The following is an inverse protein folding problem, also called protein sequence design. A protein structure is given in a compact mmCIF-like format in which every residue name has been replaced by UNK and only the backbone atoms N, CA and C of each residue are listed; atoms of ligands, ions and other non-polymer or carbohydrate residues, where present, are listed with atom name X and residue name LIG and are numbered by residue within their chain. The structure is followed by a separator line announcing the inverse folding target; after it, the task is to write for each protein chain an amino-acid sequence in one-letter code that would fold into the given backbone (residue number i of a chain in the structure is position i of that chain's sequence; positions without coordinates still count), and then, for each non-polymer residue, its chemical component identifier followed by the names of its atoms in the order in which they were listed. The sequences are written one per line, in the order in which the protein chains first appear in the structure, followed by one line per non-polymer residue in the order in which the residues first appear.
data_IF_672460837657
#
_entry.id   IF_672460837657
#
_cell.length_a   1.000
_cell.length_b   1.000
_cell.length_c   1.000
_cell.angle_alpha   90.00
_cell.angle_beta   90.00
_cell.angle_gamma   90.00
#
_symmetry.space_group_name_H-M   'P 1'
#
loop_
_entity.id
_entity.type
_entity.pdbx_description
1 polymer ?
#
# COMPACT_ATOMS: atom_id res chain seq x y z
N UNK A 1 11.21 21.93 26.65
CA UNK A 1 9.89 22.84 25.52
C UNK A 1 10.32 21.13 24.54
N UNK A 2 9.28 20.71 24.32
CA UNK A 2 9.14 19.36 23.34
C UNK A 2 9.26 19.88 21.81
N UNK A 3 10.50 19.16 21.13
CA UNK A 3 10.69 19.76 19.58
C UNK A 3 9.36 19.04 18.93
N UNK A 4 8.73 19.75 18.28
CA UNK A 4 7.70 20.04 17.19
C UNK A 4 8.27 19.12 15.88
N UNK A 5 7.86 17.99 15.32
CA UNK A 5 8.65 17.11 14.18
C UNK A 5 8.04 18.80 13.05
N UNK A 6 9.11 18.62 11.74
CA UNK A 6 9.11 19.72 11.09
C UNK A 6 7.97 19.85 9.96
N UNK A 7 7.31 18.71 9.76
CA UNK A 7 6.17 18.72 8.90
C UNK A 7 4.85 19.83 9.74
N UNK A 8 4.91 19.79 11.35
CA UNK A 8 4.06 20.57 11.81
C UNK A 8 4.40 21.90 12.51
N UNK A 9 5.68 22.30 12.34
CA UNK A 9 6.68 23.36 12.46
C UNK A 9 5.82 24.72 11.76
N UNK A 10 5.16 24.67 10.55
CA UNK A 10 4.99 25.52 9.54
C UNK A 10 3.37 25.64 10.18
N UNK A 11 2.38 24.53 11.08
CA UNK A 11 1.24 25.19 11.92
C UNK A 11 1.57 25.83 12.93
N UNK A 12 0.81 26.90 12.56
CA UNK A 12 0.84 28.28 13.97
C UNK A 12 -0.52 27.76 14.72
N UNK A 13 0.16 27.07 15.43
CA UNK A 13 -0.55 26.41 16.81
C UNK A 13 -0.41 28.00 17.53
N UNK A 14 -1.76 28.93 17.45
CA UNK A 14 -2.09 29.70 18.65
C UNK A 14 -1.99 28.96 19.90
N UNK A 15 -1.06 29.91 20.24
CA UNK A 15 -1.22 28.83 22.28
C UNK A 15 -2.01 29.52 22.48
N UNK A 16 -3.51 28.52 22.63
CA UNK A 16 -4.95 28.85 22.98
C UNK A 16 -4.67 29.16 24.22
N UNK A 17 -4.91 30.41 24.97
CA UNK A 17 -5.14 30.59 26.17
C UNK A 17 -6.64 30.44 26.26
N UNK A 18 -6.62 28.97 26.57
CA UNK A 18 -8.56 28.34 26.94
C UNK A 18 -8.00 28.11 28.63
N UNK A 19 -7.98 29.11 29.56
CA UNK A 19 -8.26 28.64 31.13
C UNK A 19 -9.37 27.78 31.32
N UNK A 20 -9.01 26.38 31.32
CA UNK A 20 -10.01 25.58 31.47
C UNK A 20 -9.70 24.10 32.29
N UNK A 21 -10.55 23.36 32.57
CA UNK A 21 -10.80 21.48 33.03
C UNK A 21 -10.32 20.89 31.78
N UNK A 22 -10.90 21.47 30.42
CA UNK A 22 -10.23 20.85 28.99
C UNK A 22 -8.07 20.99 29.40
N UNK A 23 -7.38 21.34 29.54
CA UNK A 23 -6.02 21.79 29.79
C UNK A 23 -5.78 20.58 30.73
N UNK A 24 -6.54 20.43 31.80
CA UNK A 24 -6.46 19.24 32.62
C UNK A 24 -7.05 17.61 32.29
N UNK A 25 -7.78 17.55 31.54
CA UNK A 25 -8.70 16.42 31.87
C UNK A 25 -8.64 16.17 30.15
N UNK A 26 -8.30 17.02 28.70
CA UNK A 26 -8.49 16.54 27.97
C UNK A 26 -9.85 16.35 27.00
N UNK A 27 -10.01 16.57 26.13
CA UNK A 27 -11.69 16.09 25.89
C UNK A 27 -12.11 14.70 26.00
N UNK A 28 -10.99 13.49 25.96
CA UNK A 28 -11.31 12.19 26.61
C UNK A 28 -11.75 12.19 27.71
N UNK A 29 -11.16 12.92 28.61
CA UNK A 29 -11.62 12.81 30.31
C UNK A 29 -12.66 13.98 30.51
N UNK A 30 -13.29 14.81 28.97
CA UNK A 30 -14.87 15.29 29.65
C UNK A 30 -15.92 14.15 28.85
N UNK A 31 -15.52 13.16 27.71
CA UNK A 31 -16.11 12.41 27.63
C UNK A 31 -16.77 11.51 28.62
N UNK A 32 -15.66 11.07 29.05
CA UNK A 32 -15.73 9.51 30.18
C UNK A 32 -16.50 10.43 31.53
N UNK A 33 -16.93 11.47 31.70
CA UNK A 33 -17.22 11.42 33.18
C UNK A 33 -18.57 12.50 32.86
N UNK A 34 -19.80 11.59 32.71
CA UNK A 34 -20.94 12.15 32.70
C UNK A 34 -21.33 13.51 33.62
N UNK A 35 -21.15 14.11 34.66
CA UNK A 35 -21.36 15.23 35.28
C UNK A 35 -20.66 16.09 34.91
N UNK A 36 -19.41 15.68 33.46
CA UNK A 36 -19.09 17.07 32.95
C UNK A 36 -19.57 17.29 31.31
N UNK A 37 -20.87 16.52 31.29
CA UNK A 37 -21.42 16.81 29.65
C UNK A 37 -21.63 18.38 29.54
N UNK A 38 -22.30 19.29 30.51
CA UNK A 38 -22.37 20.77 29.90
C UNK A 38 -21.16 21.19 30.24
N UNK A 39 -19.65 20.81 30.08
CA UNK A 39 -18.36 21.22 30.30
C UNK A 39 -17.88 20.92 28.75
N UNK A 40 -18.52 19.46 28.26
CA UNK A 40 -18.20 18.99 27.19
C UNK A 40 -19.01 19.82 25.70
N UNK A 41 -19.93 19.69 26.51
CA UNK A 41 -21.06 20.70 24.82
C UNK A 41 -20.42 21.91 25.19
N UNK A 42 -19.80 22.67 26.09
CA UNK A 42 -19.73 24.27 25.90
C UNK A 42 -18.24 23.88 25.04
N UNK A 43 -17.37 22.99 25.25
CA UNK A 43 -15.63 22.85 24.59
C UNK A 43 -16.10 22.78 23.25
N UNK A 44 -16.59 21.73 22.91
CA UNK A 44 -17.04 21.68 21.76
C UNK A 44 -17.70 22.54 20.77
N UNK A 45 -18.35 22.97 21.22
CA UNK A 45 -19.49 24.63 20.75
C UNK A 45 -18.50 25.58 20.43
N UNK A 46 -17.84 25.83 21.62
CA UNK A 46 -16.79 27.12 20.98
C UNK A 46 -15.52 26.76 19.92
N UNK A 47 -15.35 25.28 19.93
CA UNK A 47 -14.42 24.76 19.24
C UNK A 47 -14.81 24.85 17.67
N UNK A 48 -15.88 24.60 17.44
CA UNK A 48 -16.81 24.38 16.38
C UNK A 48 -17.05 25.67 15.62
N UNK A 49 -17.28 26.92 16.50
CA UNK A 49 -17.41 28.37 16.41
C UNK A 49 -16.47 28.77 15.88
N UNK A 50 -15.07 28.87 16.30
CA UNK A 50 -13.89 28.99 16.12
C UNK A 50 -13.41 28.45 14.59
N UNK A 51 -13.67 27.33 14.25
CA UNK A 51 -13.35 26.37 13.08
C UNK A 51 -14.22 27.36 11.66
N UNK A 52 -15.46 27.68 12.17
CA UNK A 52 -15.64 28.37 11.26
C UNK A 52 -16.04 30.14 10.76
N UNK A 53 -15.44 30.10 12.22
CA UNK A 53 -14.90 32.12 12.06
C UNK A 53 -13.38 31.78 11.48
N UNK A 54 -12.70 30.44 11.66
CA UNK A 54 -11.13 30.27 10.86
C UNK A 54 -11.66 30.47 9.41
N UNK A 55 -12.19 29.43 9.24
CA UNK A 55 -12.75 29.01 7.76
C UNK A 55 -13.45 30.61 7.09
N UNK A 56 -14.16 31.30 7.83
CA UNK A 56 -14.64 32.29 7.22
C UNK A 56 -13.08 33.84 7.04
N UNK A 57 -12.59 33.97 7.97
CA UNK A 57 -11.69 34.53 7.77
C UNK A 57 -10.22 34.38 7.16
N UNK A 58 -9.66 32.52 7.18
CA UNK A 58 -8.40 32.54 6.21
C UNK A 58 -9.42 32.44 4.93
N UNK A 59 -8.81 32.85 3.34
CA UNK A 59 -8.82 32.76 2.61
C UNK A 59 -7.56 32.08 2.45
N UNK A 60 -7.50 30.61 2.67
CA UNK A 60 -6.87 29.68 2.37
C UNK A 60 -6.42 29.76 0.11
N UNK A 61 -5.27 29.94 -0.36
CA UNK A 61 -4.59 30.25 -0.79
C UNK A 61 -4.92 28.46 -1.91
N UNK A 62 -5.41 28.52 -3.05
CA UNK A 62 -5.14 27.32 -3.79
C UNK A 62 -4.30 26.66 -3.41
N UNK A 63 -4.49 25.54 -2.54
CA UNK A 63 -3.16 24.72 -2.28
C UNK A 63 -2.67 23.70 -3.36
N UNK A 64 -1.43 23.77 -3.67
CA UNK A 64 -0.91 22.36 -4.60
C UNK A 64 -1.14 21.29 -3.52
N UNK A 65 -1.61 19.89 -3.84
CA UNK A 65 -1.23 18.56 -3.13
C UNK A 65 0.00 18.72 -3.36
N UNK A 66 0.44 18.33 -1.75
CA UNK A 66 1.65 17.93 -1.70
C UNK A 66 2.27 16.34 -2.07
N UNK A 67 2.94 16.01 -2.74
CA UNK A 67 3.14 14.80 -2.77
C UNK A 67 3.45 14.10 -1.62
N UNK A 68 2.14 13.06 -1.71
CA UNK A 68 2.15 12.23 -0.60
C UNK A 68 3.29 10.89 -0.18
N UNK A 69 3.85 11.11 -1.59
CA UNK A 69 5.10 9.79 -1.23
C UNK A 69 5.96 10.75 -0.54
N UNK A 70 6.60 11.78 -0.67
CA UNK A 70 7.62 12.69 -0.67
C UNK A 70 7.46 12.94 0.80
N UNK A 71 6.03 13.14 1.35
CA UNK A 71 5.94 13.73 2.59
C UNK A 71 5.83 13.02 3.73
N UNK A 72 7.34 13.38 4.61
CA UNK A 72 7.69 12.67 5.71
C UNK A 72 6.32 12.30 6.91
N UNK A 73 6.58 11.09 7.40
CA UNK A 73 5.17 10.83 8.30
C UNK A 73 5.66 11.97 9.80
N UNK A 74 4.68 12.54 10.23
CA UNK A 74 4.36 13.52 11.08
C UNK A 74 4.61 12.82 12.78
N UNK A 75 4.48 11.31 12.54
CA UNK A 75 4.49 10.34 13.62
C UNK A 75 5.51 9.77 13.71
N UNK A 76 6.43 10.02 14.93
CA UNK A 76 7.32 8.38 15.78
C UNK A 76 7.10 7.51 15.53
N UNK A 77 8.20 6.62 16.15
CA UNK A 77 9.29 6.40 15.20
C UNK A 77 8.51 6.33 13.23
N UNK A 78 9.29 7.46 12.53
CA UNK A 78 8.54 7.58 10.96
C UNK A 78 9.08 6.20 10.92
N UNK A 79 7.73 5.52 10.51
CA UNK A 79 8.04 3.95 10.06
C UNK A 79 8.70 3.73 9.16
N UNK A 80 9.74 3.35 8.89
CA UNK A 80 10.67 2.56 7.53
C UNK A 80 10.15 0.88 7.56
N UNK A 81 8.75 1.13 7.51
CA UNK A 81 7.53 0.07 7.09
C UNK A 81 7.76 -0.41 5.72
N UNK A 82 8.39 -1.14 4.72
CA UNK A 82 8.08 -1.27 3.37
C UNK A 82 6.43 -2.00 3.28
N UNK A 83 6.11 -0.09 2.78
CA UNK A 83 4.49 -0.59 2.68
C UNK A 83 4.55 0.30 1.13
N UNK A 84 5.33 -0.18 0.11
CA UNK A 84 5.59 -0.13 -1.17
C UNK A 84 5.47 -1.43 -1.52
N UNK A 85 4.33 -1.27 -2.84
CA UNK A 85 4.06 -2.84 -3.87
C UNK A 85 4.63 -2.40 -5.22
N UNK A 86 5.14 -4.04 -5.53
CA UNK A 86 5.04 -3.40 -6.84
C UNK A 86 4.21 -3.46 -7.36
N UNK A 87 3.10 -3.24 -8.54
CA UNK A 87 2.46 -3.33 -9.34
C UNK A 87 3.06 -3.55 -10.88
N UNK A 88 2.88 -4.76 -11.41
CA UNK A 88 3.83 -5.05 -12.96
C UNK A 88 2.56 -5.58 -14.07
N UNK A 89 2.49 -4.98 -14.66
CA UNK A 89 0.92 -5.36 -15.89
C UNK A 89 1.65 -6.25 -17.42
N UNK A 90 1.32 -7.62 -17.46
CA UNK A 90 1.73 -7.86 -18.18
C UNK A 90 0.20 -7.93 -19.49
N UNK A 91 0.43 -7.41 -20.18
CA UNK A 91 -0.69 -6.95 -21.40
C UNK A 91 0.17 -6.61 -22.39
N UNK A 92 -0.55 -7.35 -23.75
CA UNK A 92 -0.21 -6.40 -25.01
C UNK A 92 -0.54 -5.14 -25.11
N UNK A 93 -0.11 -4.48 -26.01
CA UNK A 93 -0.37 -3.11 -26.73
C UNK A 93 -1.31 -3.02 -27.43
N UNK A 94 -1.36 -1.85 -28.16
CA UNK A 94 -2.38 -1.89 -29.60
C UNK A 94 -1.77 -2.16 -30.65
N UNK A 95 -0.05 -2.41 -31.11
CA UNK A 95 0.39 -2.34 -32.10
C UNK A 95 0.57 -4.11 -31.89
N UNK A 96 0.84 -4.34 -30.44
CA UNK A 96 1.38 -6.21 -30.21
C UNK A 96 0.41 -7.00 -29.90
N UNK A 97 -1.21 -6.61 -30.40
CA UNK A 97 -2.04 -7.63 -30.07
C UNK A 97 -2.18 -8.46 -31.58
N UNK A 98 -2.91 -9.02 -30.94
CA UNK A 98 -2.69 -10.61 -32.44
C UNK A 98 -4.25 -10.01 -33.19
N UNK A 99 -4.23 -9.60 -34.34
CA UNK A 99 -4.77 -9.15 -35.89
C UNK A 99 -6.51 -9.59 -35.32
N UNK A 100 -6.51 -10.99 -34.66
CA UNK A 100 -7.85 -11.31 -34.76
C UNK A 100 -8.95 -10.25 -33.48
N UNK A 101 -7.64 -10.37 -32.50
CA UNK A 101 -7.73 -9.77 -31.13
C UNK A 101 -8.73 -7.95 -31.36
N UNK A 102 -9.50 -7.87 -30.68
CA UNK A 102 -10.26 -6.37 -30.90
C UNK A 102 -9.48 -5.63 -29.63
N UNK A 103 -9.10 -4.62 -30.53
CA UNK A 103 -7.64 -3.47 -29.84
C UNK A 103 -8.53 -2.68 -28.90
N UNK A 104 -9.49 -2.52 -29.41
CA UNK A 104 -10.04 -1.20 -28.52
C UNK A 104 -9.55 -1.71 -26.99
N UNK A 105 -9.81 -2.68 -25.81
CA UNK A 105 -9.01 -2.63 -24.23
C UNK A 105 -7.81 -2.52 -24.48
N UNK A 106 -6.91 -2.21 -25.29
CA UNK A 106 -5.62 -1.82 -25.45
C UNK A 106 -4.74 -0.57 -25.88
N UNK A 107 -4.01 0.42 -25.36
CA UNK A 107 -3.42 1.65 -25.94
C UNK A 107 -2.26 1.20 -26.05
N UNK A 108 -1.38 2.22 -25.91
CA UNK A 108 0.19 2.80 -26.87
C UNK A 108 0.89 2.09 -25.25
N UNK A 109 0.88 1.83 -24.56
CA UNK A 109 1.69 1.67 -23.22
C UNK A 109 0.53 -0.13 -22.54
N UNK A 110 0.97 -0.79 -22.51
CA UNK A 110 0.58 -1.72 -21.24
C UNK A 110 0.01 -2.00 -20.33
N UNK A 111 0.36 -0.77 -19.75
CA UNK A 111 -0.88 0.25 -18.64
C UNK A 111 -1.41 0.81 -19.05
N UNK A 112 -1.91 1.22 -20.33
CA UNK A 112 -2.93 1.73 -20.93
C UNK A 112 -4.14 0.35 -20.37
N UNK A 113 -3.89 -0.41 -20.87
CA UNK A 113 -4.66 -2.05 -20.57
C UNK A 113 -5.76 -1.90 -19.83
N UNK A 114 -6.86 -1.91 -20.53
CA UNK A 114 -8.27 -1.97 -19.82
C UNK A 114 -9.73 -2.83 -19.94
N UNK A 115 -9.56 -4.53 -19.34
CA UNK A 115 -10.34 -5.58 -19.84
C UNK A 115 -11.70 -4.74 -19.44
N UNK A 116 -11.91 -3.96 -18.42
CA UNK A 116 -13.34 -3.54 -18.41
C UNK A 116 -13.90 -2.51 -18.73
N UNK A 117 -13.27 -2.07 -19.92
CA UNK A 117 -13.89 -0.54 -21.22
C UNK A 117 -15.58 -0.57 -20.79
N UNK A 118 -16.35 -1.62 -20.71
CA UNK A 118 -17.74 -1.55 -20.59
C UNK A 118 -18.37 -0.79 -19.24
N UNK A 119 -17.16 -0.90 -18.19
CA UNK A 119 -17.69 -0.34 -16.78
C UNK A 119 -17.34 0.91 -16.73
N UNK A 120 -15.75 1.07 -16.98
CA UNK A 120 -15.00 2.67 -17.22
C UNK A 120 -14.32 2.52 -18.24
N UNK A 121 -13.55 3.75 -18.34
CA UNK A 121 -12.73 4.31 -19.42
C UNK A 121 -11.55 3.96 -18.96
N UNK A 122 -11.35 3.84 -17.56
CA UNK A 122 -9.62 4.26 -16.49
C UNK A 122 -9.02 2.84 -16.95
N UNK A 123 -7.77 2.94 -17.00
CA UNK A 123 -6.85 1.81 -17.36
C UNK A 123 -6.82 0.55 -15.69
N UNK A 124 -6.60 -0.42 -15.87
CA UNK A 124 -6.78 -1.29 -14.92
C UNK A 124 -5.70 -0.88 -13.16
N UNK A 125 -4.56 -0.85 -14.53
CA UNK A 125 -3.50 -0.06 -13.53
C UNK A 125 -3.43 0.93 -12.75
N UNK A 126 -4.38 1.96 -13.41
CA UNK A 126 -4.62 3.54 -12.10
C UNK A 126 -5.62 2.89 -11.59
N UNK A 127 -6.62 2.04 -12.03
CA UNK A 127 -7.52 1.88 -10.82
C UNK A 127 -7.16 1.31 -9.57
N UNK A 128 -6.31 -0.14 -10.08
CA UNK A 128 -5.54 -0.31 -9.20
C UNK A 128 -4.67 -0.21 -8.22
N UNK A 129 -3.83 1.00 -8.46
CA UNK A 129 -3.11 1.62 -7.95
C UNK A 129 -3.63 2.65 -7.20
N UNK A 130 -4.75 2.95 -7.51
CA UNK A 130 -5.17 4.40 -6.36
C UNK A 130 -6.25 3.17 -4.97
N UNK A 131 -6.74 2.23 -5.14
CA UNK A 131 -7.13 1.10 -4.43
C UNK A 131 -6.04 0.82 -3.51
N UNK A 132 -5.22 0.38 -4.46
CA UNK A 132 -3.42 0.52 -3.58
C UNK A 132 -3.48 1.02 -2.57
N UNK A 133 -3.51 2.60 -3.09
CA UNK A 133 -3.22 3.51 -1.92
C UNK A 133 -4.14 3.82 -1.05
N UNK A 134 -5.48 3.75 -1.28
CA UNK A 134 -6.37 4.00 -0.30
C UNK A 134 -6.21 3.25 0.90
N UNK A 135 -5.37 2.05 0.32
CA UNK A 135 -4.69 0.59 1.83
C UNK A 135 -3.92 1.37 2.53
N UNK A 136 -3.21 2.22 2.15
CA UNK A 136 -2.33 3.18 2.89
C UNK A 136 -0.99 2.34 2.68
N UNK A 137 -0.77 2.05 1.48
CA UNK A 137 0.25 1.41 0.65
C UNK A 137 0.71 2.63 -0.24
N UNK A 138 1.94 2.49 -0.64
CA UNK A 138 2.62 3.09 -1.67
C UNK A 138 3.05 2.03 -3.03
N UNK A 139 2.66 2.68 -4.12
CA UNK A 139 2.77 1.47 -5.30
C UNK A 139 3.45 2.11 -6.59
N UNK A 140 4.46 1.08 -7.06
CA UNK A 140 5.39 1.32 -8.15
C UNK A 140 4.72 1.07 -9.40
N UNK A 141 4.27 1.24 -10.54
CA UNK A 141 3.64 0.55 -11.34
C UNK A 141 4.50 0.41 -12.72
N UNK A 142 4.70 -0.83 -13.27
CA UNK A 142 5.61 -0.83 -14.38
C UNK A 142 4.99 -1.56 -15.35
N UNK A 143 5.18 -1.68 -16.60
CA UNK A 143 4.76 -3.05 -17.78
C UNK A 143 6.20 -3.92 -17.33
N UNK A 144 5.58 -4.91 -17.42
CA UNK A 144 6.13 -6.57 -17.44
C UNK A 144 7.11 -6.33 -18.59
N UNK A 145 7.08 -5.67 -19.74
CA UNK A 145 8.61 -5.50 -20.86
C UNK A 145 9.57 -4.93 -20.50
N UNK A 146 8.74 -3.71 -19.93
CA UNK A 146 10.62 -2.65 -19.41
C UNK A 146 11.39 -3.40 -18.38
N UNK A 147 10.79 -4.41 -17.91
CA UNK A 147 11.37 -5.02 -16.62
C UNK A 147 12.41 -6.07 -17.14
N UNK A 148 13.49 -6.23 -17.51
CA UNK A 148 14.61 -7.14 -17.58
C UNK A 148 14.60 -8.13 -16.36
N UNK A 149 14.19 -9.61 -16.95
CA UNK A 149 14.40 -10.04 -15.74
C UNK A 149 15.45 -10.46 -15.71
N UNK A 150 16.97 -10.31 -15.72
CA UNK A 150 17.93 -10.67 -15.71
C UNK A 150 18.66 -9.23 -14.75
N UNK A 151 18.18 -7.80 -15.06
CA UNK A 151 18.27 -6.95 -13.86
C UNK A 151 17.28 -7.34 -12.85
N UNK A 152 17.96 -7.77 -11.65
CA UNK A 152 17.31 -7.70 -10.45
C UNK A 152 17.91 -6.03 -9.71
N UNK A 153 16.58 -5.44 -9.41
CA UNK A 153 17.02 -4.50 -9.21
C UNK A 153 17.82 -4.07 -8.07
N UNK A 154 18.50 -4.29 -9.08
CA UNK A 154 20.52 -4.08 -7.99
C UNK A 154 21.68 -2.70 -8.11
N UNK A 155 20.30 -1.82 -8.04
CA UNK A 155 20.77 -0.90 -6.91
C UNK A 155 20.52 -0.43 -6.18
N UNK A 156 20.19 -1.37 -4.85
CA UNK A 156 19.69 -0.79 -3.85
C UNK A 156 18.21 -1.68 -3.22
N UNK A 157 18.29 -2.33 -2.47
CA UNK A 157 17.54 -2.97 -0.99
C UNK A 157 16.19 -3.15 -1.08
N UNK A 158 15.43 -3.00 -1.82
CA UNK A 158 14.00 -3.34 -1.72
C UNK A 158 13.37 -4.24 -2.16
N UNK A 159 13.39 -5.43 -1.31
CA UNK A 159 12.35 -6.37 -1.33
C UNK A 159 11.12 -5.79 -1.14
N UNK A 160 10.44 -6.03 -2.06
CA UNK A 160 8.79 -5.40 -1.66
C UNK A 160 7.91 -6.56 -2.28
N UNK A 161 6.47 -6.81 -1.67
CA UNK A 161 5.40 -7.31 -2.19
C UNK A 161 5.18 -6.81 -3.37
N UNK A 162 4.76 -8.19 -4.57
CA UNK A 162 4.70 -7.84 -6.26
C UNK A 162 3.07 -8.15 -6.12
N UNK A 163 2.51 -7.76 -7.20
CA UNK A 163 1.53 -7.88 -7.63
C UNK A 163 1.26 -7.80 -9.44
N UNK A 164 1.32 -8.98 -9.90
CA UNK A 164 1.57 -9.40 -11.11
C UNK A 164 -0.19 -9.02 -11.81
N UNK A 165 -0.48 -7.79 -12.55
CA UNK A 165 -1.52 -8.24 -13.51
C UNK A 165 -1.54 -8.33 -14.67
N UNK A 166 -2.31 -9.81 -15.21
CA UNK A 166 -1.73 -10.75 -16.06
C UNK A 166 -3.07 -10.75 -17.42
N UNK A 167 -2.97 -10.41 -18.78
CA UNK A 167 -4.07 -10.89 -19.81
C UNK A 167 -3.51 -11.81 -20.12
N UNK A 168 -4.56 -13.03 -20.30
CA UNK A 168 -4.74 -14.06 -20.70
C UNK A 168 -3.80 -13.92 -22.47
N UNK A 169 -4.44 -12.41 -23.25
CA UNK A 169 -3.81 -12.66 -24.61
C UNK A 169 -1.99 -11.79 -24.71
N UNK A 170 -1.32 -11.54 -23.70
CA UNK A 170 0.14 -11.74 -23.70
C UNK A 170 0.90 -12.54 -24.41
N UNK A 171 -0.21 -14.41 -23.69
CA UNK A 171 0.74 -15.62 -24.23
C UNK A 171 0.91 -15.59 -25.40
N UNK A 172 0.04 -14.74 -26.52
CA UNK A 172 0.21 -14.85 -27.95
C UNK A 172 1.20 -14.62 -28.73
N UNK A 173 1.91 -13.62 -27.30
CA UNK A 173 3.76 -13.76 -28.16
C UNK A 173 4.51 -14.77 -27.11
N UNK A 174 5.31 -15.00 -28.47
CA UNK A 174 6.62 -16.13 -27.80
C UNK A 174 7.32 -15.84 -26.59
N UNK A 175 7.77 -14.21 -26.74
CA UNK A 175 8.97 -13.72 -25.85
C UNK A 175 8.10 -13.60 -24.83
N UNK A 176 7.19 -12.71 -24.81
CA UNK A 176 5.96 -12.68 -23.38
C UNK A 176 5.57 -13.77 -22.49
N UNK A 177 5.50 -14.57 -23.27
CA UNK A 177 5.75 -16.23 -22.74
C UNK A 177 7.16 -16.60 -22.16
N UNK A 178 7.82 -17.13 -22.79
CA UNK A 178 8.96 -17.16 -22.16
C UNK A 178 9.34 -16.62 -21.03
N UNK A 179 9.13 -15.64 -21.31
CA UNK A 179 9.62 -14.36 -20.14
C UNK A 179 9.08 -14.77 -18.87
N UNK A 180 7.40 -14.55 -19.08
CA UNK A 180 6.72 -15.32 -17.18
C UNK A 180 6.50 -16.53 -17.24
N UNK A 181 7.24 -17.62 -17.60
CA UNK A 181 7.73 -18.78 -17.78
C UNK A 181 9.03 -18.94 -16.36
N UNK A 182 10.10 -17.54 -17.24
CA UNK A 182 11.24 -17.60 -16.43
C UNK A 182 10.54 -16.67 -14.94
N UNK A 183 9.58 -15.68 -14.95
CA UNK A 183 9.02 -14.81 -14.18
C UNK A 183 8.89 -16.41 -12.88
N UNK A 184 7.49 -16.80 -13.55
CA UNK A 184 7.41 -18.09 -12.43
C UNK A 184 8.26 -19.00 -11.96
N UNK A 185 9.21 -19.10 -12.71
CA UNK A 185 10.21 -19.92 -12.24
C UNK A 185 11.40 -19.68 -10.80
N UNK A 186 11.35 -18.09 -10.93
CA UNK A 186 11.99 -17.57 -9.88
C UNK A 186 10.82 -16.74 -9.13
N UNK A 187 9.79 -16.94 -9.45
CA UNK A 187 8.79 -15.88 -8.28
C UNK A 187 8.52 -16.53 -6.56
N UNK A 188 8.96 -15.08 -6.14
CA UNK A 188 9.43 -15.22 -4.47
C UNK A 188 7.97 -15.40 -3.68
N UNK A 189 7.85 -15.74 -2.60
CA UNK A 189 6.64 -16.26 -1.39
C UNK A 189 5.71 -15.07 -1.62
N UNK A 190 6.15 -14.09 -1.72
CA UNK A 190 5.56 -12.47 -1.86
C UNK A 190 5.19 -12.12 -2.88
N UNK A 191 5.09 -12.73 -4.04
CA UNK A 191 4.31 -12.34 -5.60
C UNK A 191 3.25 -12.84 -5.51
N UNK A 192 2.12 -12.70 -6.13
CA UNK A 192 1.01 -12.85 -6.38
C UNK A 192 0.51 -11.75 -7.60
N UNK A 193 -0.52 -12.77 -8.63
CA UNK A 193 -1.02 -12.82 -9.90
C UNK A 193 -2.88 -12.31 -9.29
N UNK A 194 -3.25 -11.61 -10.35
CA UNK A 194 -4.74 -11.26 -10.25
C UNK A 194 -4.78 -11.30 -12.43
N UNK A 195 -5.46 -12.16 -12.86
CA UNK A 195 -6.10 -12.54 -14.23
C UNK A 195 -7.53 -12.28 -14.31
N UNK A 196 -7.59 -10.63 -15.05
CA UNK A 196 -8.84 -10.50 -15.43
C UNK A 196 -9.27 -11.33 -16.23
N UNK A 197 -10.61 -11.38 -16.49
CA UNK A 197 -11.24 -12.31 -17.38
C UNK A 197 -12.56 -11.65 -17.67
N UNK A 198 -12.97 -10.48 -18.37
CA UNK A 198 -14.15 -9.35 -18.64
C UNK A 198 -15.64 -10.65 -19.00
N UNK A 199 -16.42 -10.66 -18.35
CA UNK A 199 -17.62 -11.20 -19.15
C UNK A 199 -17.89 -10.68 -20.07
N UNK A 200 -17.88 -9.73 -20.43
CA UNK A 200 -18.43 -8.48 -21.59
C UNK A 200 -17.77 -9.19 -22.70
N UNK A 201 -16.31 -9.40 -22.78
CA UNK A 201 -15.70 -10.22 -23.66
C UNK A 201 -15.84 -11.20 -24.01
N UNK A 202 -16.45 -11.58 -25.05
CA UNK A 202 -16.65 -12.83 -25.91
C UNK A 202 -15.41 -13.01 -26.54
N UNK A 203 -14.53 -12.83 -26.54
CA UNK A 203 -13.34 -13.12 -27.51
C UNK A 203 -12.17 -14.46 -26.35
N UNK A 204 -12.28 -13.72 -24.50
CA UNK A 204 -12.00 -14.87 -23.65
C UNK A 204 -12.97 -15.48 -23.45
N UNK A 205 -13.90 -15.62 -23.77
CA UNK A 205 -14.68 -17.08 -23.59
C UNK A 205 -14.79 -18.18 -24.93
N UNK A 206 -13.96 -18.04 -25.47
CA UNK A 206 -13.95 -18.49 -27.01
C UNK A 206 -13.11 -19.80 -26.92
N UNK A 207 -12.90 -20.22 -27.92
CA UNK A 207 -12.10 -21.35 -27.86
C UNK A 207 -10.41 -21.10 -27.76
N UNK A 208 -9.71 -20.03 -28.32
CA UNK A 208 -8.50 -19.20 -28.37
C UNK A 208 -8.58 -18.46 -27.03
N UNK A 209 -9.50 -17.91 -26.35
CA UNK A 209 -9.45 -17.47 -25.05
C UNK A 209 -9.39 -18.41 -24.24
N UNK A 210 -10.35 -19.89 -23.99
CA UNK A 210 -9.68 -20.82 -23.16
C UNK A 210 -8.40 -21.19 -23.42
N UNK A 211 -7.90 -21.88 -24.74
CA UNK A 211 -6.64 -22.57 -25.11
C UNK A 211 -5.50 -21.21 -24.35
N UNK A 212 -5.40 -20.47 -24.01
CA UNK A 212 -4.53 -19.27 -23.61
C UNK A 212 -5.13 -19.06 -22.09
N UNK A 213 -5.91 -19.58 -21.77
CA UNK A 213 -5.78 -19.56 -20.23
C UNK A 213 -5.84 -21.22 -19.88
N UNK A 214 -5.83 -22.38 -20.63
CA UNK A 214 -5.43 -23.37 -20.15
C UNK A 214 -3.11 -23.18 -20.16
N UNK A 215 -3.42 -22.32 -21.09
CA UNK A 215 -1.30 -21.52 -21.83
C UNK A 215 -0.79 -21.72 -20.17
N UNK A 216 -1.84 -20.32 -19.93
CA UNK A 216 -1.26 -19.76 -18.52
C UNK A 216 -0.88 -20.49 -18.09
N UNK A 217 -2.06 -21.64 -17.37
CA UNK A 217 -1.98 -22.39 -16.45
C UNK A 217 -0.73 -23.23 -16.49
N UNK A 218 -0.23 -23.34 -17.60
CA UNK A 218 1.21 -24.11 -18.18
C UNK A 218 2.47 -23.15 -18.18
N UNK A 219 2.38 -22.01 -18.16
CA UNK A 219 2.97 -21.47 -18.10
C UNK A 219 3.28 -20.81 -16.58
N UNK A 220 2.44 -20.54 -16.04
CA UNK A 220 2.73 -20.08 -14.29
C UNK A 220 2.24 -21.24 -13.56
N UNK A 221 2.43 -21.99 -13.24
CA UNK A 221 1.90 -22.75 -12.59
C UNK A 221 2.41 -22.45 -11.29
N UNK A 222 3.55 -21.97 -10.67
CA UNK A 222 3.93 -21.89 -9.00
C UNK A 222 2.79 -20.70 -8.59
N UNK A 223 3.09 -19.42 -9.12
CA UNK A 223 2.34 -18.46 -8.78
C UNK A 223 0.74 -18.43 -8.13
N UNK A 224 0.26 -19.40 -9.47
CA UNK A 224 -1.06 -19.54 -9.92
C UNK A 224 -2.07 -20.77 -8.92
N UNK A 225 -0.87 -21.91 -8.69
CA UNK A 225 -1.45 -22.68 -7.71
C UNK A 225 -1.18 -22.30 -6.44
N UNK A 226 -0.60 -21.63 -5.88
CA UNK A 226 0.07 -20.92 -5.01
C UNK A 226 -1.27 -20.26 -4.38
N UNK A 227 -2.00 -19.49 -5.66
CA UNK A 227 -2.94 -17.78 -5.20
C UNK A 227 -4.23 -19.01 -5.24
N UNK A 228 -4.29 -20.16 -5.74
CA UNK A 228 -5.65 -21.57 -5.62
C UNK A 228 -5.54 -21.98 -4.88
N UNK A 229 -4.14 -22.26 -3.77
CA UNK A 229 -4.18 -23.07 -2.50
C UNK A 229 -4.44 -21.82 -1.01
N UNK A 230 -4.95 -20.61 -1.48
CA UNK A 230 -5.31 -19.52 -0.74
C UNK A 230 -6.09 -18.70 -0.96
N UNK A 231 -6.74 -17.94 0.00
CA UNK A 231 -8.33 -17.09 0.08
C UNK A 231 -8.08 -15.97 -1.37
N UNK A 232 -7.03 -15.75 -2.17
CA UNK A 232 -6.89 -15.38 -3.32
C UNK A 232 -7.39 -15.99 -4.43
N UNK A 233 -7.95 -17.59 -4.85
CA UNK A 233 -8.25 -17.62 -5.51
C UNK A 233 -8.86 -17.51 -6.90
N UNK A 234 -10.01 -16.07 -6.37
CA UNK A 234 -10.85 -15.65 -7.29
C UNK A 234 -10.36 -14.74 -8.10
N UNK A 235 -8.92 -14.50 -7.79
CA UNK A 235 -7.86 -13.56 -8.88
C UNK A 235 -7.32 -14.07 -9.75
N UNK A 236 -6.84 -15.34 -9.72
CA UNK A 236 -6.57 -16.44 -10.49
C UNK A 236 -7.75 -17.20 -11.55
N UNK A 237 -8.65 -17.34 -11.16
CA UNK A 237 -9.86 -18.00 -11.69
C UNK A 237 -10.45 -17.07 -12.76
N UNK A 238 -9.97 -16.19 -13.01
CA UNK A 238 -10.57 -15.32 -14.07
C UNK A 238 -11.82 -14.13 -13.37
N UNK A 239 -10.86 -12.46 -13.40
CA UNK A 239 -12.02 -11.85 -12.63
C UNK A 239 -13.03 -11.27 -13.01
N UNK A 240 -14.51 -10.97 -13.54
CA UNK A 240 -15.41 -11.28 -14.13
C UNK A 240 -15.82 -9.71 -14.31
N UNK A 241 -15.31 -8.78 -13.79
CA UNK A 241 -16.34 -7.32 -13.34
C UNK A 241 -15.61 -6.53 -12.72
N UNK A 242 -15.49 -4.86 -13.07
CA UNK A 242 -14.55 -4.07 -12.42
C UNK A 242 -14.64 -4.17 -10.66
N UNK A 243 -16.07 -4.72 -10.09
CA UNK A 243 -16.76 -4.08 -9.19
C UNK A 243 -16.14 -5.92 -8.26
N UNK A 244 -15.99 -7.21 -9.40
CA UNK A 244 -15.40 -8.11 -8.24
C UNK A 244 -13.48 -7.91 -7.80
N UNK A 245 -12.76 -6.95 -9.09
CA UNK A 245 -11.28 -6.75 -9.06
C UNK A 245 -11.53 -5.84 -7.36
N UNK A 246 -12.23 -5.30 -7.62
CA UNK A 246 -12.51 -3.80 -6.54
C UNK A 246 -12.72 -4.69 -5.24
N UNK A 247 -13.19 -5.76 -5.04
CA UNK A 247 -13.13 -6.68 -3.97
C UNK A 247 -11.69 -8.05 -3.68
N UNK A 248 -11.45 -7.90 -4.79
CA UNK A 248 -10.20 -8.96 -4.83
C UNK A 248 -9.07 -8.36 -4.72
N UNK A 249 -8.55 -7.36 -5.15
CA UNK A 249 -7.15 -6.35 -5.18
C UNK A 249 -7.33 -6.33 -3.34
N UNK A 250 -7.81 -5.76 -2.39
CA UNK A 250 -7.41 -6.07 -1.21
C UNK A 250 -7.02 -7.01 -0.53
N UNK A 251 -7.76 -8.40 -0.52
CA UNK A 251 -6.97 -9.65 -0.42
C UNK A 251 -5.80 -10.09 -0.73
N UNK A 252 -5.84 -10.05 -2.13
CA UNK A 252 -4.62 -10.29 -2.72
C UNK A 252 -3.34 -8.96 -1.89
N UNK A 253 -3.78 -8.03 -1.67
CA UNK A 253 -3.03 -7.10 -1.30
C UNK A 253 -2.35 -7.23 -0.03
N UNK A 254 -3.47 -7.58 0.95
CA UNK A 254 -2.89 -7.92 2.39
C UNK A 254 -2.37 -9.82 2.63
N UNK A 255 -2.92 -10.60 1.32
CA UNK A 255 -2.13 -12.02 1.00
C UNK A 255 -0.79 -11.42 0.56
N UNK A 256 -0.06 -10.92 -0.25
CA UNK A 256 1.19 -10.54 -0.71
C UNK A 256 2.42 -10.08 0.28
N UNK A 257 0.96 -9.21 1.45
CA UNK A 257 2.24 -8.47 2.31
C UNK A 257 2.05 -9.54 3.70
N UNK A 258 1.26 -10.24 4.02
CA UNK A 258 1.44 -10.97 4.71
C UNK A 258 2.37 -12.19 4.47
N UNK A 259 2.44 -12.27 3.24
CA UNK A 259 4.12 -13.52 2.46
C UNK A 259 5.28 -12.49 2.77
N UNK A 260 5.42 -11.09 2.23
CA UNK A 260 6.36 -10.96 2.41
C UNK A 260 7.16 -10.53 3.99
N UNK A 261 6.18 -10.24 4.74
CA UNK A 261 6.60 -10.05 6.31
C UNK A 261 7.14 -11.71 6.89
N UNK A 262 6.00 -12.70 6.23
CA UNK A 262 6.82 -13.83 7.06
C UNK A 262 8.05 -14.31 6.32
N UNK A 263 8.20 -14.24 4.94
CA UNK A 263 9.69 -14.62 4.48
C UNK A 263 10.87 -13.59 4.03
N UNK A 264 10.29 -12.32 4.28
CA UNK A 264 11.56 -11.28 4.09
C UNK A 264 12.60 -11.41 5.54
N UNK A 265 13.92 -11.25 4.68
CA UNK A 265 15.04 -11.50 5.78
C UNK A 265 14.51 -9.61 6.63
N UNK A 266 14.29 -9.82 7.82
CA UNK A 266 14.59 -8.28 8.70
C UNK A 266 15.56 -7.91 9.06
N UNK A 267 16.37 -6.73 8.11
CA UNK A 267 17.25 -5.82 8.35
C UNK A 267 17.41 -5.06 9.18
N UNK A 268 17.48 -5.73 10.76
CA UNK A 268 17.66 -4.81 11.61
C UNK A 268 18.51 -3.54 11.44
N UNK A 269 18.07 -2.12 11.43
CA UNK A 269 19.32 -1.17 11.52
C UNK A 269 20.69 -1.50 12.55
N UNK A 270 21.76 -1.58 11.97
CA UNK A 270 22.98 -1.80 13.12
C UNK A 270 22.60 -0.63 14.27
N UNK A 271 23.05 -1.47 15.28
CA UNK A 271 22.47 -0.91 16.31
C UNK A 271 23.00 -2.06 17.76
N UNK A 272 23.19 -1.48 18.89
CA UNK A 272 23.33 -2.56 19.96
C UNK A 272 22.68 -3.43 19.98
N UNK A 273 22.97 -4.62 20.28
CA UNK A 273 21.90 -5.80 20.51
C UNK A 273 21.32 -6.08 21.16
N UNK A 274 19.87 -5.77 21.64
CA UNK A 274 18.95 -5.46 22.92
C UNK A 274 18.50 -6.31 23.24
N UNK A 275 18.67 -7.79 24.00
CA UNK A 275 18.44 -8.99 24.25
C UNK A 275 16.64 -8.72 24.37
N UNK A 276 16.66 -9.78 23.79
CA UNK A 276 14.81 -9.85 23.35
C UNK A 276 14.59 -10.54 24.93
N UNK A 277 13.63 -9.41 25.33
CA UNK A 277 13.12 -8.97 26.29
C UNK A 277 11.83 -10.64 26.52
N UNK A 278 12.41 -11.13 27.86
CA UNK A 278 11.88 -12.65 27.65
C UNK A 278 10.94 -12.39 29.41
N UNK A 279 9.61 -12.64 29.53
CA UNK A 279 8.58 -12.57 30.13
C UNK A 279 9.02 -12.84 31.60
N UNK A 280 9.39 -13.55 31.65
CA UNK A 280 11.00 -13.86 33.20
C UNK A 280 12.02 -12.92 33.65
N UNK A 281 12.56 -12.49 32.90
CA UNK A 281 13.63 -11.61 33.25
C UNK A 281 13.06 -10.12 34.27
N UNK A 282 13.77 -10.56 35.50
CA UNK A 282 13.42 -9.47 36.61
C UNK A 282 13.93 -7.86 36.32
N UNK A 283 13.13 -6.94 36.18
CA UNK A 283 13.56 -5.70 35.76
C UNK A 283 15.16 -5.26 36.56
N UNK A 284 16.10 -5.35 35.98
CA UNK A 284 17.63 -4.75 36.62
C UNK A 284 17.00 -3.59 37.18
N UNK A 285 17.56 -3.95 38.91
CA UNK A 285 17.42 -2.85 40.16
C UNK A 285 17.63 -1.02 39.16
N UNK A 286 16.82 -0.32 39.34
CA UNK A 286 17.58 1.11 38.91
C UNK A 286 18.49 1.61 40.45
N UNK A 287 19.91 1.63 39.92
CA UNK A 287 20.73 1.72 40.86
C UNK A 287 20.37 3.63 41.17
N UNK A 288 20.61 3.77 41.99
CA UNK A 288 20.56 4.77 42.97
C UNK A 288 21.10 5.43 42.90
N UNK A 289 22.13 6.40 42.00
CA UNK A 289 23.35 7.05 42.17
C UNK A 289 22.78 8.37 42.63
N UNK A 290 23.10 8.06 44.27
CA UNK A 290 22.94 9.09 45.23
C UNK A 290 24.48 10.04 45.17
N UNK A 291 24.23 10.83 44.59
CA UNK A 291 25.92 11.66 44.35
C UNK A 291 26.69 11.73 45.81
N UNK A 292 27.86 11.96 45.15
CA UNK A 292 28.68 12.22 46.65
C UNK A 292 28.48 13.64 46.84
N UNK A 293 28.33 13.75 48.44
CA UNK A 293 28.12 15.41 48.79
C UNK A 293 29.51 15.80 48.74
N UNK A 294 30.01 16.73 48.87
CA UNK A 294 31.31 17.49 49.18
C UNK A 294 30.95 18.10 50.00
N UNK A 295 31.99 18.27 50.88
CA UNK A 295 32.43 19.27 51.64
C UNK A 295 31.43 19.44 53.52
N UNK A 296 32.48 19.37 54.84
CA UNK A 296 33.70 19.91 54.65
C UNK A 296 34.08 20.30 55.89
N UNK A 297 34.65 20.36 56.95
CA UNK A 297 35.76 20.48 57.99
C UNK A 297 34.79 21.34 58.63
N UNK A 298 34.87 20.91 60.83
CA UNK A 298 35.44 20.75 61.07
C UNK A 298 35.13 20.10 62.79
#
# INVERSE_FOLDING_TARGET
MRELPDSVRHIHVENVSSSGRYLSNGIYGLIKLSRLRDEYDETVFGLAERIVQAARESGLPPGRPRDYESTPSAFKPRGTGPRHIRLTVAAPTEDSVPEHRDSRPYGDDALDWNPYQTESTRALSAHAEELIRSLDYRVTVAAFDDESPAEEPHGSGERQPGILLVDQWALSDEERRSRLKTFDAYARPWVSAIVPRCRADLQNHGEQGRRLAEELERVMPTILERARRSDTRIAVNGVPTLKSFTRVLPEVVAYTTRQFLKNAEVRLPPGPHVPRPRLADPYPPSDPDAGDDPGGEA
#
